data_IF_935242544194
#
_entry.id   IF_935242544194
#
_cell.length_a   1.000
_cell.length_b   1.000
_cell.length_c   1.000
_cell.angle_alpha   90.00
_cell.angle_beta   90.00
_cell.angle_gamma   90.00
#
_symmetry.space_group_name_H-M   'P 1'
#
loop_
_entity.id
_entity.type
_entity.pdbx_description
1 polymer ?
#
# COMPACT_ATOMS: atom_id res chain seq x y z
N UNK A 1 -6.88 6.56 10.33
CA UNK A 1 -7.31 6.47 11.69
C UNK A 1 -8.73 7.01 12.11
N UNK A 2 -9.53 6.27 12.85
CA UNK A 2 -10.85 7.22 13.31
C UNK A 2 -10.96 8.54 13.69
N UNK A 3 -11.79 9.34 13.16
CA UNK A 3 -11.78 10.40 13.56
C UNK A 3 -12.65 10.41 14.89
N UNK A 4 -11.51 11.58 16.10
CA UNK A 4 -12.06 11.85 17.05
C UNK A 4 -11.44 11.17 18.47
N UNK A 5 -10.03 10.77 18.31
CA UNK A 5 -8.68 10.21 18.98
C UNK A 5 -9.37 9.38 20.11
N UNK A 6 -10.75 8.28 20.40
CA UNK A 6 -10.95 7.36 21.01
C UNK A 6 -10.58 6.29 20.70
N UNK A 7 -9.37 5.73 21.58
CA UNK A 7 -8.80 4.47 21.62
C UNK A 7 -9.84 3.05 21.84
N UNK A 8 -9.87 2.58 20.91
CA UNK A 8 -10.25 0.86 20.90
C UNK A 8 -11.65 0.93 20.79
N UNK A 9 -11.88 0.79 19.86
CA UNK A 9 -12.98 0.61 19.01
C UNK A 9 -13.38 -0.75 18.79
N UNK A 10 -14.42 -0.95 18.86
CA UNK A 10 -15.13 -2.36 18.57
C UNK A 10 -15.50 -2.06 16.62
N UNK A 11 -15.88 -3.72 16.65
CA UNK A 11 -16.51 -3.90 15.01
C UNK A 11 -17.30 -2.94 14.79
N UNK A 12 -18.92 -2.55 15.38
CA UNK A 12 -19.65 -1.80 15.74
C UNK A 12 -19.22 -0.64 15.47
N UNK A 13 -18.86 -0.26 16.28
CA UNK A 13 -18.27 1.21 15.78
C UNK A 13 -17.53 1.49 14.63
N UNK A 14 -17.02 0.65 14.18
CA UNK A 14 -16.30 0.95 12.20
C UNK A 14 -17.08 0.90 11.76
N UNK A 15 -18.15 0.37 11.94
CA UNK A 15 -19.01 -0.20 10.63
C UNK A 15 -19.74 1.05 11.00
N UNK A 16 -21.07 1.57 11.87
CA UNK A 16 -21.41 2.74 11.90
C UNK A 16 -20.90 3.68 11.16
N UNK A 17 -19.59 3.68 11.46
CA UNK A 17 -19.31 5.24 11.02
C UNK A 17 -18.89 4.83 9.28
N UNK A 18 -18.66 3.47 9.08
CA UNK A 18 -18.66 3.23 7.36
C UNK A 18 -19.96 3.38 6.89
N UNK A 19 -21.16 3.04 7.31
CA UNK A 19 -22.43 3.39 6.91
C UNK A 19 -22.56 4.78 6.86
N UNK A 20 -22.25 5.51 7.74
CA UNK A 20 -22.64 7.10 7.84
C UNK A 20 -21.43 7.91 6.36
N UNK A 21 -20.01 7.47 6.46
CA UNK A 21 -19.89 7.52 5.29
C UNK A 21 -20.14 6.97 3.61
N UNK A 22 -20.52 6.28 3.41
CA UNK A 22 -21.21 5.31 2.32
C UNK A 22 -22.60 6.31 2.19
N UNK A 23 -23.55 6.48 3.39
CA UNK A 23 -24.96 7.17 2.99
C UNK A 23 -24.24 8.96 2.95
N UNK A 24 -23.45 9.14 3.65
CA UNK A 24 -23.20 11.09 2.96
C UNK A 24 -22.72 10.95 1.54
N UNK A 25 -21.65 9.92 1.08
CA UNK A 25 -21.42 10.13 -0.14
C UNK A 25 -22.25 9.74 -1.34
N UNK A 26 -22.75 8.75 -1.21
CA UNK A 26 -24.41 8.41 -1.45
C UNK A 26 -25.41 9.98 -1.93
N UNK A 27 -25.53 10.63 -1.29
CA UNK A 27 -26.55 11.78 -1.10
C UNK A 27 -25.56 12.72 -1.93
N UNK A 28 -24.36 12.81 -2.24
CA UNK A 28 -23.76 13.50 -2.88
C UNK A 28 -23.95 13.96 -4.27
N UNK A 29 -23.85 14.75 -5.19
CA UNK A 29 -24.73 15.08 -6.97
C UNK A 29 -24.65 13.68 -7.65
N UNK A 30 -23.32 13.17 -7.30
CA UNK A 30 -22.53 11.99 -8.11
C UNK A 30 -23.45 10.84 -7.57
N UNK A 31 -23.76 10.62 -6.42
CA UNK A 31 -24.22 9.69 -5.71
C UNK A 31 -23.23 8.64 -5.78
N UNK A 32 -22.04 8.67 -5.86
CA UNK A 32 -20.65 7.68 -6.07
C UNK A 32 -19.99 7.50 -4.39
N UNK A 33 -20.26 5.81 -4.15
CA UNK A 33 -19.40 5.70 -2.75
C UNK A 33 -18.22 5.85 -2.16
N UNK A 34 -17.83 6.36 -1.94
CA UNK A 34 -16.66 6.28 -0.85
C UNK A 34 -15.92 4.96 -0.95
N UNK A 35 -14.14 5.21 -1.36
CA UNK A 35 -13.76 3.55 -1.06
C UNK A 35 -13.00 4.19 0.26
N UNK A 36 -12.99 3.46 1.68
CA UNK A 36 -12.51 3.90 2.29
C UNK A 36 -11.46 2.92 3.27
N UNK A 37 -10.28 3.21 3.31
CA UNK A 37 -9.12 2.52 3.47
C UNK A 37 -8.49 2.32 5.10
N UNK A 38 -7.82 1.45 5.34
CA UNK A 38 -6.84 1.60 6.55
C UNK A 38 -5.63 0.94 6.38
N UNK A 39 -4.70 1.21 7.38
CA UNK A 39 -3.30 0.43 7.06
C UNK A 39 -3.27 -0.56 8.27
N UNK A 40 -3.50 -1.98 6.89
CA UNK A 40 -3.85 -3.25 7.97
C UNK A 40 -2.92 -4.17 7.75
N UNK A 41 -1.26 -3.58 7.70
CA UNK A 41 -0.11 -4.24 7.04
C UNK A 41 0.27 -5.66 7.28
N UNK A 42 -0.02 -6.15 8.67
CA UNK A 42 0.07 -6.77 9.62
C UNK A 42 -0.97 -7.52 10.47
N UNK A 43 -2.19 -6.76 9.99
CA UNK A 43 -3.54 -7.02 11.00
C UNK A 43 -4.03 -5.91 11.06
N UNK A 44 -5.49 -5.65 11.47
CA UNK A 44 -6.03 -4.94 11.49
C UNK A 44 -6.06 -3.97 13.02
N UNK A 45 -4.94 -3.24 13.08
CA UNK A 45 -4.09 -3.00 14.64
C UNK A 45 -5.25 -1.80 14.93
N UNK A 46 -6.55 -1.31 14.16
CA UNK A 46 -7.33 -0.23 14.38
C UNK A 46 -8.16 -0.93 15.14
N UNK A 47 -8.84 -1.92 15.11
CA UNK A 47 -9.87 -2.50 15.38
C UNK A 47 -9.41 -3.52 16.81
N UNK A 48 -10.62 -3.59 18.10
CA UNK A 48 -10.34 -3.71 19.17
C UNK A 48 -10.43 -5.63 18.75
N UNK A 49 -9.20 -6.56 19.14
CA UNK A 49 -9.90 -8.16 19.43
C UNK A 49 -9.76 -8.19 17.67
N UNK A 50 -9.04 -7.68 17.27
CA UNK A 50 -8.54 -8.43 15.64
C UNK A 50 -7.08 -9.18 15.83
N UNK A 51 -6.67 -9.70 14.73
CA UNK A 51 -5.50 -10.45 14.96
C UNK A 51 -4.14 -9.45 14.76
N UNK A 52 -3.39 -9.36 15.31
CA UNK A 52 -2.45 -9.18 14.99
C UNK A 52 -1.04 -9.84 14.74
N UNK A 53 -0.61 -10.12 13.75
CA UNK A 53 0.51 -11.11 12.78
C UNK A 53 1.80 -10.32 13.31
N UNK A 54 3.24 -10.70 12.96
CA UNK A 54 4.24 -10.09 13.44
C UNK A 54 4.50 -9.01 11.81
N UNK A 55 5.12 -7.94 12.16
CA UNK A 55 5.83 -7.59 10.74
C UNK A 55 6.24 -8.16 9.71
N UNK A 56 6.47 -7.44 8.46
CA UNK A 56 6.66 -8.42 7.08
C UNK A 56 8.17 -8.68 7.46
N UNK A 57 8.88 -8.40 8.18
CA UNK A 57 10.27 -9.11 7.91
C UNK A 57 10.24 -10.11 9.06
N UNK A 58 9.50 -10.99 9.54
CA UNK A 58 9.51 -11.63 10.86
C UNK A 58 8.22 -12.47 9.18
N UNK A 59 7.11 -12.19 8.85
CA UNK A 59 6.88 -13.22 7.90
C UNK A 59 8.13 -13.23 6.61
N UNK A 60 8.19 -12.61 6.04
CA UNK A 60 9.31 -12.61 4.94
C UNK A 60 10.77 -13.82 5.32
N UNK A 61 11.14 -14.05 6.71
CA UNK A 61 11.61 -14.70 7.30
C UNK A 61 11.17 -16.26 7.05
N UNK A 62 9.68 -16.07 7.19
CA UNK A 62 9.38 -17.74 7.13
C UNK A 62 9.18 -18.48 5.38
N UNK A 63 9.74 -17.57 4.04
CA UNK A 63 9.68 -18.08 2.93
C UNK A 63 8.68 -18.96 2.47
N UNK A 64 7.78 -18.43 3.04
CA UNK A 64 5.94 -19.36 2.68
C UNK A 64 4.98 -18.75 2.09
N UNK A 65 4.60 -18.47 0.90
CA UNK A 65 4.04 -18.04 0.21
C UNK A 65 2.46 -18.50 0.89
N UNK A 66 2.21 -19.47 1.23
CA UNK A 66 0.71 -20.01 1.79
C UNK A 66 0.64 -19.20 2.86
N UNK A 67 1.64 -19.09 3.74
CA UNK A 67 1.10 -18.87 5.02
C UNK A 67 1.16 -17.24 5.08
N UNK A 68 1.15 -16.86 3.86
CA UNK A 68 1.42 -15.09 3.43
C UNK A 68 -0.29 -14.63 3.28
N UNK A 69 -0.58 -15.88 1.88
CA UNK A 69 -2.07 -15.36 1.45
C UNK A 69 -3.09 -16.01 2.49
N UNK A 70 -2.46 -16.67 3.29
CA UNK A 70 -3.35 -17.27 4.58
C UNK A 70 -3.62 -15.88 5.78
N UNK A 71 -2.67 -15.19 6.19
CA UNK A 71 -2.61 -14.32 6.69
C UNK A 71 -3.10 -12.78 6.20
N UNK A 72 -3.23 -12.87 4.68
CA UNK A 72 -3.89 -11.71 3.99
C UNK A 72 -5.23 -11.93 3.74
N UNK A 73 -5.31 -13.03 3.76
CA UNK A 73 -6.79 -13.87 3.60
C UNK A 73 -7.59 -13.19 5.15
N UNK A 74 -7.32 -13.87 6.24
CA UNK A 74 -7.41 -13.06 7.66
C UNK A 74 -7.81 -11.64 7.61
N UNK A 75 -6.86 -11.22 7.85
CA UNK A 75 -6.29 -9.44 7.82
C UNK A 75 -8.20 -8.97 6.64
N UNK A 76 -7.79 -9.18 5.52
CA UNK A 76 -8.60 -9.40 4.48
C UNK A 76 -10.35 -9.26 4.92
N UNK A 77 -11.21 -10.45 5.79
CA UNK A 77 -12.17 -10.36 6.45
C UNK A 77 -12.36 -9.70 7.46
N UNK A 78 -10.91 -9.10 8.16
CA UNK A 78 -11.31 -8.49 9.74
C UNK A 78 -11.52 -7.32 9.05
N UNK A 79 -10.80 -6.34 8.23
CA UNK A 79 -11.19 -4.89 7.78
C UNK A 79 -12.20 -5.24 7.22
N UNK A 80 -12.82 -5.93 6.00
CA UNK A 80 -14.14 -6.19 5.89
C UNK A 80 -15.11 -6.09 6.74
N UNK A 81 -14.91 -6.92 7.68
CA UNK A 81 -16.53 -6.78 8.60
C UNK A 81 -16.05 -5.50 9.40
N UNK A 82 -15.02 -4.68 9.37
CA UNK A 82 -15.25 -3.42 10.05
C UNK A 82 -15.52 -2.29 9.00
N UNK A 83 -16.60 -2.85 7.90
CA UNK A 83 -17.38 -1.88 6.50
C UNK A 83 -16.05 -1.27 6.07
N UNK A 84 -14.90 -1.39 5.94
CA UNK A 84 -13.55 -1.04 5.07
C UNK A 84 -13.51 -1.61 3.63
N UNK A 85 -13.50 -1.24 2.80
CA UNK A 85 -13.26 -1.31 1.29
C UNK A 85 -11.55 -2.02 1.05
N UNK A 86 -10.72 -0.96 1.57
CA UNK A 86 -9.66 -1.04 0.86
C UNK A 86 -8.55 -1.11 2.27
N UNK A 87 -7.52 -2.22 2.08
CA UNK A 87 -5.87 -2.04 2.63
C UNK A 87 -4.67 -1.32 2.20
N UNK A 88 -3.51 -0.24 2.60
CA UNK A 88 -2.76 0.08 2.10
C UNK A 88 -1.56 -1.13 2.75
N UNK A 89 -2.23 -2.22 1.64
CA UNK A 89 -0.88 -3.38 2.09
C UNK A 89 -1.27 -4.34 0.60
N UNK A 90 -0.08 -4.46 0.28
CA UNK A 90 1.21 -5.05 1.02
C UNK A 90 2.15 -3.99 0.91
N UNK A 91 3.02 -4.09 2.00
CA UNK A 91 4.15 -2.85 1.55
C UNK A 91 5.42 -4.29 0.66
N UNK A 92 5.92 -4.01 -0.53
CA UNK A 92 6.34 -4.38 -1.72
C UNK A 92 7.68 -3.81 -1.61
N UNK A 93 8.22 -2.73 -0.98
CA UNK A 93 9.59 -1.98 -0.26
C UNK A 93 10.29 -2.79 -0.68
N UNK A 94 11.96 -2.89 -0.89
CA UNK A 94 13.02 -3.73 -0.59
C UNK A 94 13.91 -2.94 -0.25
N UNK A 95 14.16 -2.81 1.56
CA UNK A 95 15.22 -2.41 1.97
C UNK A 95 16.52 -3.03 1.63
N UNK A 96 17.18 -1.77 1.45
CA UNK A 96 18.81 -2.05 1.34
C UNK A 96 20.05 -1.19 2.14
N UNK A 97 19.27 -0.71 3.10
CA UNK A 97 20.00 -0.33 4.14
C UNK A 97 19.23 -0.43 5.80
N UNK A 98 20.16 -1.01 6.75
CA UNK A 98 19.47 -1.25 8.24
C UNK A 98 18.68 -0.44 8.72
N UNK A 99 19.21 0.91 8.50
CA UNK A 99 19.31 2.32 9.18
C UNK A 99 17.86 2.64 8.81
N UNK A 100 17.23 2.26 7.91
CA UNK A 100 15.93 3.08 7.35
C UNK A 100 15.42 2.67 8.58
N UNK A 101 14.16 3.52 8.75
CA UNK A 101 13.45 3.74 9.96
C UNK A 101 12.08 2.19 9.68
N UNK A 102 11.81 2.17 8.03
CA UNK A 102 10.63 1.11 8.03
C UNK A 102 11.43 -0.33 7.61
N UNK A 103 12.89 -0.59 7.74
CA UNK A 103 12.70 -1.72 7.26
C UNK A 103 12.07 -3.35 7.55
N UNK A 104 11.61 -2.99 9.03
CA UNK A 104 10.59 -3.85 9.13
C UNK A 104 9.53 -4.24 8.77
N UNK A 105 8.88 -3.20 8.00
CA UNK A 105 7.90 -3.01 6.98
C UNK A 105 8.15 -3.99 5.27
N UNK A 106 9.01 -4.08 4.97
CA UNK A 106 9.49 -4.83 3.90
C UNK A 106 9.98 -6.52 4.02
N UNK A 107 9.28 -7.50 3.40
CA UNK A 107 9.40 -8.57 3.79
C UNK A 107 10.83 -9.61 3.41
N UNK A 108 11.81 -8.44 2.92
CA UNK A 108 13.27 -9.02 2.22
C UNK A 108 13.58 -7.79 1.78
N UNK A 109 15.49 -8.25 1.90
CA UNK A 109 16.26 -7.37 1.13
C UNK A 109 16.37 -8.05 -0.40
N UNK A 110 15.78 -9.40 -0.43
CA UNK A 110 15.65 -10.07 -1.93
C UNK A 110 14.24 -9.82 -2.31
N UNK A 111 14.97 -9.20 -3.53
CA UNK A 111 13.81 -8.77 -4.65
C UNK A 111 12.72 -9.41 -5.14
N UNK A 112 13.40 -10.91 -4.94
CA UNK A 112 12.63 -11.93 -5.64
C UNK A 112 11.78 -12.59 -4.66
N UNK A 113 12.13 -12.46 -3.35
CA UNK A 113 11.08 -13.10 -2.14
C UNK A 113 10.15 -12.01 -2.02
N UNK A 114 10.70 -10.58 -2.23
CA UNK A 114 9.48 -9.59 -2.13
C UNK A 114 8.71 -9.98 -3.27
N UNK A 115 8.63 -9.78 -4.16
CA UNK A 115 7.81 -10.58 -5.19
C UNK A 115 7.47 -11.17 -5.02
N UNK A 116 7.63 -12.35 -4.54
CA UNK A 116 6.69 -13.85 -4.36
C UNK A 116 5.59 -13.71 -3.22
N UNK A 117 6.28 -12.92 -1.98
CA UNK A 117 5.40 -12.79 -1.02
C UNK A 117 4.27 -11.70 -1.23
N UNK A 118 4.72 -10.57 -2.30
CA UNK A 118 3.96 -9.42 -2.25
C UNK A 118 2.72 -10.05 -3.52
N UNK A 119 3.12 -10.76 -4.44
CA UNK A 119 1.96 -11.68 -4.94
C UNK A 119 0.91 -11.94 -3.96
N UNK A 120 1.59 -13.12 -3.35
CA UNK A 120 0.72 -14.32 -2.33
C UNK A 120 -0.26 -13.42 -1.61
N UNK A 121 0.33 -12.05 -0.70
CA UNK A 121 -0.98 -11.06 0.01
C UNK A 121 -1.86 -10.29 -0.96
N UNK A 122 -1.38 -9.98 -2.22
CA UNK A 122 -2.41 -9.47 -3.10
C UNK A 122 -3.38 -10.87 -3.25
N UNK A 123 -3.09 -11.86 -3.66
CA UNK A 123 -4.45 -12.64 -3.48
C UNK A 123 -4.91 -13.42 -2.27
N UNK A 124 -4.21 -12.57 -1.38
CA UNK A 124 -4.85 -12.98 -0.13
C UNK A 124 -5.69 -12.14 0.04
N UNK A 125 -5.67 -10.62 0.10
CA UNK A 125 -6.43 -9.58 0.58
C UNK A 125 -7.44 -9.49 -0.64
N UNK A 126 -7.54 -9.36 -2.03
CA UNK A 126 -8.38 -9.34 -2.99
C UNK A 126 -8.88 -10.65 -3.76
N UNK A 127 -8.42 -11.86 -3.31
CA UNK A 127 -8.29 -12.79 -4.03
C UNK A 127 -7.70 -12.81 -5.13
N UNK A 128 -8.38 -14.20 -6.47
CA UNK A 128 -7.81 -14.28 -7.78
C UNK A 128 -8.66 -13.83 -8.83
N UNK A 129 -8.63 -13.74 -9.67
CA UNK A 129 -9.55 -12.71 -11.06
C UNK A 129 -9.91 -14.15 -11.34
N UNK A 130 -11.24 -14.30 -11.58
CA UNK A 130 -11.63 -15.61 -12.52
C UNK A 130 -12.48 -16.19 -11.62
N UNK A 131 -11.76 -16.32 -9.94
CA UNK A 131 -12.12 -17.45 -8.67
C UNK A 131 -12.96 -16.79 -7.54
N UNK A 132 -12.11 -16.07 -6.80
CA UNK A 132 -12.83 -15.16 -5.79
C UNK A 132 -12.64 -13.84 -5.98
N UNK A 133 -12.04 -13.00 -6.31
CA UNK A 133 -11.62 -11.21 -6.84
C UNK A 133 -12.59 -10.98 -6.42
N UNK A 134 -13.21 -10.45 -5.12
CA UNK A 134 -13.37 -9.28 -4.03
C UNK A 134 -15.00 -10.24 -3.62
N UNK A 135 -14.83 -11.27 -3.59
CA UNK A 135 -16.01 -11.70 -3.39
C UNK A 135 -16.18 -11.83 -1.42
N UNK A 136 -16.91 -12.09 -0.91
CA UNK A 136 -17.38 -11.56 0.51
C UNK A 136 -16.12 -12.39 1.39
N UNK A 137 -15.96 -11.27 2.19
CA UNK A 137 -15.03 -11.33 2.98
C UNK A 137 -13.19 -11.01 2.63
N UNK A 138 -12.98 -10.29 1.24
CA UNK A 138 -12.11 -10.17 0.63
C UNK A 138 -12.11 -8.09 0.62
N UNK A 139 -10.75 -7.77 0.34
CA UNK A 139 -11.20 -5.93 0.08
C UNK A 139 -9.75 -5.71 -0.88
N UNK A 140 -9.89 -4.47 -1.22
CA UNK A 140 -8.87 -4.23 -2.12
C UNK A 140 -7.84 -4.12 -2.00
N UNK A 141 -6.81 -4.79 -2.53
CA UNK A 141 -5.36 -4.20 -1.78
C UNK A 141 -4.72 -3.16 -2.78
N UNK A 142 -3.07 -2.42 -2.04
CA UNK A 142 -2.88 -1.42 -2.42
C UNK A 142 -1.05 -1.83 -2.06
N UNK A 143 -0.39 -1.96 -3.56
CA UNK A 143 1.16 -2.17 -3.37
C UNK A 143 1.50 -0.61 -2.97
N UNK A 144 2.60 -0.68 -2.24
CA UNK A 144 3.30 0.57 -1.34
C UNK A 144 4.78 0.40 -1.05
N UNK A 145 5.69 1.21 -0.85
CA UNK A 145 5.14 2.71 -1.21
C UNK A 145 6.24 2.30 -3.31
N UNK A 146 5.49 3.23 -4.42
CA UNK A 146 6.56 3.54 -5.29
C UNK A 146 6.53 4.49 -5.35
N UNK A 147 8.41 4.18 -5.54
CA UNK A 147 9.25 3.29 -5.93
C UNK A 147 10.61 3.75 -4.94
N UNK A 148 11.17 2.40 -4.99
CA UNK A 148 12.77 2.51 -4.53
C UNK A 148 12.69 3.09 -3.12
N UNK A 149 11.99 3.60 -1.89
CA UNK A 149 11.86 3.99 -0.73
C UNK A 149 12.74 3.21 0.48
N UNK A 150 12.87 1.66 0.14
CA UNK A 150 13.96 0.90 0.87
C UNK A 150 15.50 1.21 0.69
N UNK A 151 15.57 1.75 -0.83
CA UNK A 151 16.70 2.29 -1.23
C UNK A 151 17.27 3.60 -0.49
N UNK A 152 17.28 4.21 -0.20
CA UNK A 152 17.20 6.16 0.35
C UNK A 152 18.90 6.08 0.61
N UNK A 153 19.52 7.00 0.30
CA UNK A 153 20.98 6.98 0.55
C UNK A 153 21.20 7.21 2.15
N UNK A 154 21.88 6.49 2.81
CA UNK A 154 22.10 6.23 4.91
C UNK A 154 20.83 5.75 5.13
N UNK A 155 19.61 5.42 4.32
CA UNK A 155 18.49 4.88 5.41
C UNK A 155 17.95 6.18 5.45
N UNK A 156 17.72 7.30 5.37
CA UNK A 156 16.96 8.67 5.34
C UNK A 156 15.56 8.43 5.06
N UNK A 157 14.53 8.10 6.05
CA UNK A 157 13.41 7.99 5.26
C UNK A 157 12.99 9.18 4.36
N UNK A 158 12.02 9.07 3.35
CA UNK A 158 11.71 9.73 2.34
C UNK A 158 12.79 10.58 1.74
N UNK A 159 14.62 9.85 1.98
CA UNK A 159 15.24 10.48 1.58
C UNK A 159 15.44 10.22 0.12
N UNK A 160 16.25 10.39 -0.83
CA UNK A 160 16.95 10.35 -1.88
C UNK A 160 17.52 8.89 -2.66
N UNK A 161 16.95 8.35 -3.04
CA UNK A 161 17.08 7.03 -3.54
C UNK A 161 18.34 7.23 -5.17
N UNK A 162 19.14 7.06 -5.15
CA UNK A 162 20.18 7.31 -6.66
C UNK A 162 20.14 6.17 -6.90
N UNK A 163 19.80 5.95 -8.07
CA UNK A 163 20.23 4.10 -9.00
C UNK A 163 19.79 4.80 -10.44
N UNK A 164 20.43 3.66 -11.29
CA UNK A 164 20.00 4.11 -12.44
C UNK A 164 18.69 3.65 -13.08
N UNK A 165 17.96 3.60 -13.89
CA UNK A 165 16.39 3.31 -14.09
C UNK A 165 16.73 1.47 -13.69
N UNK A 166 17.55 1.28 -14.40
CA UNK A 166 17.84 -0.65 -14.58
C UNK A 166 17.80 -1.04 -13.09
N UNK A 167 18.94 -0.36 -12.32
CA UNK A 167 18.77 -1.10 -11.30
C UNK A 167 17.40 -0.35 -9.97
N UNK A 168 16.55 0.05 -10.66
CA UNK A 168 15.54 0.62 -9.84
C UNK A 168 14.74 -0.46 -10.33
N UNK A 169 14.21 -0.56 -11.26
CA UNK A 169 13.54 -1.66 -11.52
C UNK A 169 13.97 -3.17 -11.14
N UNK A 170 14.95 -3.25 -11.46
CA UNK A 170 15.55 -4.56 -10.97
C UNK A 170 15.40 -5.04 -9.54
N UNK A 171 15.95 -3.90 -8.85
CA UNK A 171 15.85 -3.94 -7.03
C UNK A 171 14.40 -3.72 -6.59
N UNK A 172 13.84 -3.01 -6.99
CA UNK A 172 12.49 -2.37 -6.48
C UNK A 172 11.53 -2.30 -7.27
N UNK A 173 11.41 -2.43 -8.22
CA UNK A 173 10.46 -3.00 -9.05
C UNK A 173 10.00 -4.25 -9.12
N UNK A 174 10.66 -5.16 -8.81
CA UNK A 174 10.15 -6.91 -8.73
C UNK A 174 8.49 -7.23 -8.24
N UNK A 175 8.81 -6.43 -6.93
CA UNK A 175 7.65 -6.72 -6.06
C UNK A 175 6.13 -5.70 -6.51
N UNK A 176 6.61 -5.15 -7.46
CA UNK A 176 4.85 -4.72 -8.10
C UNK A 176 5.07 -4.81 -9.60
N UNK A 177 5.82 -5.74 -10.42
CA UNK A 177 5.66 -6.47 -11.94
C UNK A 177 4.45 -7.93 -11.34
N UNK A 178 5.03 -8.23 -10.13
CA UNK A 178 4.59 -9.81 -9.24
C UNK A 178 2.39 -9.11 -9.04
N UNK A 179 2.46 -8.02 -8.46
CA UNK A 179 1.35 -7.37 -7.97
C UNK A 179 0.39 -6.90 -9.09
N UNK A 180 1.01 -6.28 -9.90
CA UNK A 180 0.21 -6.20 -11.43
C UNK A 180 -0.01 -7.53 -11.78
N UNK A 181 1.02 -8.39 -11.85
CA UNK A 181 0.37 -9.59 -12.60
C UNK A 181 -0.65 -10.41 -11.79
N UNK A 182 -0.56 -9.97 -10.46
CA UNK A 182 -2.04 -10.73 -9.77
C UNK A 182 -3.33 -9.43 -9.45
N UNK A 183 -3.54 -8.39 -10.15
CA UNK A 183 -4.97 -7.34 -10.97
C UNK A 183 -4.73 -6.51 -9.82
N UNK A 184 -3.40 -6.48 -8.73
CA UNK A 184 -3.55 -5.34 -7.81
C UNK A 184 -4.47 -4.16 -7.96
N UNK A 185 -5.12 -3.65 -7.25
CA UNK A 185 -6.02 -2.36 -7.74
C UNK A 185 -5.41 -0.98 -7.83
N UNK A 186 -4.50 -1.21 -6.27
CA UNK A 186 -4.40 0.20 -6.32
C UNK A 186 -2.70 0.24 -6.18
N UNK A 187 -1.83 1.21 -5.90
CA UNK A 187 -0.50 1.38 -6.10
C UNK A 187 -0.35 2.89 -5.43
N UNK A 188 0.73 2.91 -4.25
CA UNK A 188 0.26 4.20 -3.42
C UNK A 188 1.84 4.84 -3.76
N UNK A 189 1.71 5.88 -4.64
CA UNK A 189 3.37 6.88 -4.65
C UNK A 189 4.25 6.95 -3.31
N UNK A 190 5.51 6.81 -3.35
CA UNK A 190 6.40 7.09 -2.46
C UNK A 190 6.67 8.30 -2.27
N UNK A 191 7.24 8.64 -1.06
CA UNK A 191 7.21 10.15 -0.71
C UNK A 191 8.68 10.32 -1.46
N UNK A 192 9.73 9.63 -0.93
CA UNK A 192 11.51 9.71 -1.49
C UNK A 192 11.50 10.32 -2.93
N UNK A 193 12.43 10.85 -3.43
CA UNK A 193 12.66 11.17 -4.18
C UNK A 193 13.73 9.97 -4.94
N UNK A 194 13.82 10.01 -6.76
CA UNK A 194 14.66 9.07 -7.55
C UNK A 194 16.01 10.13 -7.96
N UNK A 195 16.66 10.00 -8.15
CA UNK A 195 17.87 11.01 -8.45
C UNK A 195 17.32 12.34 -8.30
N UNK A 196 17.01 13.01 -7.18
CA UNK A 196 16.44 14.56 -6.98
C UNK A 196 15.52 14.69 -7.40
N UNK A 197 14.68 13.71 -7.94
CA UNK A 197 12.94 14.33 -8.53
C UNK A 197 11.79 13.91 -7.50
N UNK A 198 11.31 14.21 -6.74
CA UNK A 198 10.07 13.75 -5.81
C UNK A 198 8.84 12.36 -6.63
N UNK A 199 8.92 11.90 -6.06
CA UNK A 199 7.93 10.82 -7.12
C UNK A 199 6.37 11.17 -6.68
N UNK A 200 5.61 11.75 -5.98
CA UNK A 200 4.57 12.26 -6.30
C UNK A 200 4.45 13.39 -7.80
N UNK A 201 5.22 14.02 -7.69
CA UNK A 201 5.00 14.66 -9.23
C UNK A 201 5.70 14.92 -10.23
N UNK A 202 6.20 13.26 -10.06
CA UNK A 202 6.90 12.39 -11.17
C UNK A 202 6.19 11.88 -12.38
N UNK A 203 5.76 12.58 -13.27
CA UNK A 203 4.77 11.91 -14.12
C UNK A 203 5.28 10.70 -15.05
N UNK A 204 6.68 10.39 -15.14
CA UNK A 204 7.31 9.40 -15.98
C UNK A 204 7.46 8.22 -15.25
N UNK A 205 7.98 8.32 -14.14
CA UNK A 205 7.40 7.13 -13.43
C UNK A 205 5.96 7.01 -13.16
N UNK A 206 4.99 7.70 -12.67
CA UNK A 206 3.83 7.62 -12.31
C UNK A 206 2.91 6.82 -13.87
N UNK A 207 3.40 7.61 -14.43
CA UNK A 207 2.27 7.69 -15.82
C UNK A 207 2.91 6.76 -16.90
N UNK A 208 4.28 7.16 -17.29
CA UNK A 208 4.94 6.54 -18.41
C UNK A 208 5.31 5.00 -17.92
N UNK A 209 6.19 4.66 -17.13
CA UNK A 209 6.39 3.54 -16.86
C UNK A 209 5.75 2.65 -16.07
N UNK A 210 5.35 3.11 -15.06
CA UNK A 210 3.93 2.31 -13.92
C UNK A 210 2.48 2.22 -14.76
N UNK A 211 2.01 3.08 -15.51
CA UNK A 211 0.75 2.40 -16.21
C UNK A 211 0.71 2.44 -17.40
N UNK A 212 1.78 3.08 -18.68
CA UNK A 212 1.74 2.13 -19.65
C UNK A 212 2.99 0.92 -19.87
N UNK A 213 4.13 0.96 -19.15
CA UNK A 213 5.41 0.09 -19.51
C UNK A 213 5.17 -1.16 -18.77
N UNK A 214 4.66 -0.83 -17.39
CA UNK A 214 3.96 -1.83 -16.66
C UNK A 214 2.48 -2.26 -16.83
N UNK A 215 2.14 -1.46 -17.20
CA UNK A 215 0.51 -2.19 -17.83
C UNK A 215 -0.07 -1.97 -16.40
N UNK A 216 -0.01 -1.23 -15.67
CA UNK A 216 -1.26 -1.01 -14.51
C UNK A 216 -2.15 -0.43 -14.88
N UNK A 217 -3.60 -0.98 -14.51
CA UNK A 217 -5.05 0.01 -14.87
C UNK A 217 -5.92 0.59 -13.73
N UNK A 218 -4.73 0.11 -12.56
CA UNK A 218 -5.75 0.61 -11.38
C UNK A 218 -5.54 1.78 -10.86
N UNK A 219 -5.62 2.25 -9.99
CA UNK A 219 -5.76 3.51 -9.01
C UNK A 219 -4.42 3.75 -8.77
N UNK A 220 -3.62 4.93 -8.70
CA UNK A 220 -2.35 5.30 -8.45
C UNK A 220 -3.39 6.36 -6.86
N UNK A 221 -2.73 6.26 -6.00
CA UNK A 221 -3.07 7.30 -4.45
C UNK A 221 -1.80 7.38 -4.00
N UNK A 222 -1.74 8.57 -3.63
CA UNK A 222 -0.60 9.15 -2.92
C UNK A 222 -0.51 9.01 -1.49
N UNK A 223 0.72 9.26 -0.88
CA UNK A 223 0.86 8.65 0.47
C UNK A 223 0.28 10.07 1.24
N UNK A 224 0.00 9.85 2.65
CA UNK A 224 -0.14 10.97 3.35
C UNK A 224 -0.05 12.12 3.04
N UNK A 225 -0.75 13.53 2.81
CA UNK A 225 -0.07 14.49 1.74
C UNK A 225 1.07 14.58 1.46
N UNK A 226 1.33 13.60 0.44
CA UNK A 226 2.15 13.37 -0.66
C UNK A 226 2.20 14.25 -1.31
N UNK A 227 2.00 14.89 -1.94
CA UNK A 227 1.18 16.24 -3.16
C UNK A 227 1.85 17.80 -2.64
N UNK A 228 1.95 17.65 -1.03
CA UNK A 228 2.60 18.66 -0.70
C UNK A 228 4.00 18.68 -0.38
N UNK A 229 4.54 17.42 -0.62
CA UNK A 229 6.21 17.18 -0.70
C UNK A 229 6.65 17.40 -2.07
N UNK A 230 5.72 17.81 -3.11
CA UNK A 230 6.64 18.41 -4.33
C UNK A 230 7.13 19.72 -4.50
N UNK A 231 8.34 19.60 -4.52
CA UNK A 231 9.55 20.79 -4.88
C UNK A 231 9.73 21.24 -3.44
N UNK A 232 9.36 20.38 -2.47
CA UNK A 232 9.77 21.11 -1.08
C UNK A 232 8.64 21.81 -0.53
N UNK A 233 7.22 22.21 -1.03
CA UNK A 233 6.08 23.09 -1.08
C UNK A 233 5.38 22.24 0.26
N UNK A 234 5.62 22.85 1.47
CA UNK A 234 4.48 22.28 2.50
C UNK A 234 3.20 22.91 3.06
N UNK A 235 2.95 24.26 1.71
CA UNK A 235 1.45 24.70 2.19
C UNK A 235 0.48 24.85 1.13
N UNK A 236 -0.23 25.20 0.77
CA UNK A 236 -1.75 24.78 0.28
C UNK A 236 -1.58 26.05 -0.83
N UNK A 237 -0.30 26.88 -0.71
CA UNK A 237 -0.15 28.37 -1.77
C UNK A 237 0.61 27.27 -2.88
N UNK A 238 1.30 26.31 -2.93
CA UNK A 238 2.09 25.47 -4.13
C UNK A 238 1.13 24.60 -5.21
N UNK A 239 -0.28 25.50 -5.00
CA UNK A 239 -1.51 24.92 -6.45
C UNK A 239 -1.43 25.68 -7.49
N UNK A 240 0.13 26.39 -7.53
CA UNK A 240 0.37 27.50 -8.70
C UNK A 240 1.15 26.89 -9.95
N UNK A 241 1.90 25.78 -9.86
CA UNK A 241 3.47 25.58 -10.56
C UNK A 241 2.65 24.41 -11.29
#
# INVERSE_FOLDING_TARGET
SFPYGKKNHDVEDWRKLADEYFLASKSSNLGIPVIWGTDAVHGHNNLKGAVLFPHNIGLGATRNETLIEDISSIVAKEVYLSGLDLTFAPAVSVPRNDLWGRTFEGFSEDPKLVASLGKASVEGYQGVLGKNFLKKGKVLATAKHFIGDGGTLNGVDKGNTVLSEDDLIEIHGQGYVSTIESDVQFVMASFNSWNGKKLHGYKYLLTDLLKNQMGFEGVVVGDWNGHQEVDGCYSYSCSET
#
